data_IF_075165157957
#
_entry.id   IF_075165157957
#
_cell.length_a   1.000
_cell.length_b   1.000
_cell.length_c   1.000
_cell.angle_alpha   90.00
_cell.angle_beta   90.00
_cell.angle_gamma   90.00
#
_symmetry.space_group_name_H-M   'P 1'
#
loop_
_entity.id
_entity.type
_entity.pdbx_description
1 polymer ?
#
# COMPACT_ATOMS: atom_id res chain seq x y z
N UNK A 1 17.22 -3.81 -15.12
CA UNK A 1 17.28 -2.71 -13.75
C UNK A 1 18.50 -3.55 -12.69
N UNK A 2 19.08 -2.57 -12.14
CA UNK A 2 20.36 -3.37 -11.82
C UNK A 2 19.96 -3.78 -9.91
N UNK A 3 20.52 -4.77 -9.61
CA UNK A 3 20.20 -5.48 -8.14
C UNK A 3 20.01 -4.73 -7.09
N UNK A 4 20.82 -3.57 -6.95
CA UNK A 4 20.76 -2.82 -6.13
C UNK A 4 19.38 -2.08 -5.86
N UNK A 5 19.13 -1.52 -7.62
CA UNK A 5 17.74 -0.78 -7.55
C UNK A 5 16.43 -1.23 -6.63
N UNK A 6 16.54 -2.82 -7.48
CA UNK A 6 15.28 -3.51 -6.97
C UNK A 6 15.60 -4.00 -5.27
N UNK A 7 16.45 -4.29 -4.92
CA UNK A 7 16.61 -4.52 -3.58
C UNK A 7 15.89 -3.51 -2.67
N UNK A 8 16.69 -2.08 -2.81
CA UNK A 8 15.97 -0.83 -2.63
C UNK A 8 14.90 -0.88 -2.43
N UNK A 9 13.91 -0.93 -3.63
CA UNK A 9 12.65 -0.49 -3.96
C UNK A 9 12.24 -1.42 -3.11
N UNK A 10 12.29 -3.10 -2.78
CA UNK A 10 12.05 -3.87 -2.36
C UNK A 10 11.52 -3.86 -1.03
N UNK A 11 13.45 -3.22 -0.06
CA UNK A 11 13.23 -3.03 1.43
C UNK A 11 12.48 -1.77 1.99
N UNK A 12 12.71 -0.25 0.82
CA UNK A 12 11.40 0.39 1.20
C UNK A 12 10.19 0.62 1.22
N UNK A 13 9.34 -0.28 0.02
CA UNK A 13 8.66 -0.52 0.45
C UNK A 13 7.65 -1.03 1.32
N UNK A 14 8.76 -2.22 1.80
CA UNK A 14 8.26 -3.08 2.82
C UNK A 14 8.29 -2.32 4.21
N UNK A 15 9.18 -1.45 4.30
CA UNK A 15 9.78 -0.61 5.56
C UNK A 15 8.36 0.04 5.47
N UNK A 16 8.08 1.10 4.54
CA UNK A 16 6.95 1.93 4.05
C UNK A 16 5.28 1.26 4.82
N UNK A 17 5.13 -0.06 4.14
CA UNK A 17 4.29 -0.59 4.65
C UNK A 17 3.91 -0.88 6.11
N UNK A 18 5.33 -1.57 6.67
CA UNK A 18 5.48 -1.32 7.91
C UNK A 18 4.65 -0.06 9.01
N UNK A 19 5.45 0.73 8.50
CA UNK A 19 5.21 2.20 9.07
C UNK A 19 3.78 2.82 8.42
N UNK A 20 2.74 2.55 8.08
CA UNK A 20 1.55 2.80 7.74
C UNK A 20 0.75 2.06 8.63
N UNK A 21 1.05 0.40 8.78
CA UNK A 21 0.79 -0.44 9.76
C UNK A 21 0.84 0.27 11.26
N UNK A 22 1.77 0.35 11.34
CA UNK A 22 2.30 1.14 12.94
C UNK A 22 1.58 2.30 13.40
N UNK A 23 1.62 3.06 11.93
CA UNK A 23 0.76 4.76 12.41
C UNK A 23 -0.37 4.99 12.55
N UNK A 24 -1.03 3.60 11.91
CA UNK A 24 -2.66 3.86 11.73
C UNK A 24 -2.98 3.17 13.48
N UNK A 25 -2.22 1.70 13.76
CA UNK A 25 -2.04 1.22 15.17
C UNK A 25 -2.02 2.81 16.40
N UNK A 26 -1.01 3.66 15.94
CA UNK A 26 -0.41 4.35 16.80
C UNK A 26 -1.80 5.51 16.98
N UNK A 27 -1.97 5.75 15.74
CA UNK A 27 -2.86 7.17 15.67
C UNK A 27 -4.59 6.77 15.99
N UNK A 28 -4.66 5.25 16.32
CA UNK A 28 -5.90 4.70 17.09
C UNK A 28 -6.02 5.15 18.48
N UNK A 29 -6.98 6.06 18.84
CA UNK A 29 -7.37 6.54 19.98
C UNK A 29 -7.63 5.32 21.25
N UNK A 30 -7.00 4.71 22.02
CA UNK A 30 -6.80 3.91 23.23
C UNK A 30 -7.95 4.34 24.16
N UNK A 31 -9.23 4.50 23.90
CA UNK A 31 -10.32 4.78 24.89
C UNK A 31 -10.53 4.23 26.40
N UNK A 32 -9.85 3.99 27.85
CA UNK A 32 -10.28 2.97 28.72
C UNK A 32 -10.86 2.90 29.19
N UNK A 33 -12.30 1.53 29.36
CA UNK A 33 -13.31 1.80 29.63
C UNK A 33 -13.94 1.72 30.86
N UNK A 34 -14.84 2.14 31.55
CA UNK A 34 -15.35 2.49 32.47
C UNK A 34 -14.84 0.93 33.22
N UNK A 35 -15.09 -0.32 32.82
CA UNK A 35 -15.10 -1.27 33.28
C UNK A 35 -13.64 -2.05 33.34
N UNK A 36 -12.65 -1.31 32.93
CA UNK A 36 -11.20 -1.53 32.70
C UNK A 36 -10.61 -2.11 31.69
N UNK A 37 -11.44 -2.79 30.58
CA UNK A 37 -10.84 -3.12 29.36
C UNK A 37 -10.20 -1.57 28.25
N UNK A 38 -10.14 -1.85 27.27
CA UNK A 38 -9.94 -1.35 26.09
C UNK A 38 -10.43 -0.99 24.82
N UNK A 39 -11.05 0.07 24.60
CA UNK A 39 -11.67 0.36 23.45
C UNK A 39 -10.65 0.59 22.38
N UNK A 40 -10.38 0.09 21.27
CA UNK A 40 -9.38 0.07 20.25
C UNK A 40 -10.91 1.56 18.84
N UNK A 41 -10.53 2.32 19.26
CA UNK A 41 -11.00 3.46 18.31
C UNK A 41 -10.32 3.36 17.24
N UNK A 42 -10.58 2.63 16.37
CA UNK A 42 -9.88 2.57 14.83
C UNK A 42 -10.01 4.35 14.17
N UNK A 43 -8.87 4.38 13.50
CA UNK A 43 -8.57 5.65 13.09
C UNK A 43 -9.82 6.01 12.10
N UNK A 44 -10.03 7.58 11.90
CA UNK A 44 -11.25 7.60 11.33
C UNK A 44 -11.40 7.08 9.90
N UNK A 45 -12.59 6.77 9.23
CA UNK A 45 -12.62 6.17 7.94
C UNK A 45 -11.61 6.97 7.04
N UNK A 46 -11.33 8.27 6.94
CA UNK A 46 -10.57 8.96 5.80
C UNK A 46 -9.07 8.20 6.07
N UNK A 47 -8.59 8.09 7.12
CA UNK A 47 -7.35 7.56 7.83
C UNK A 47 -7.12 5.94 7.22
N UNK A 48 -8.22 5.44 7.50
CA UNK A 48 -8.03 3.80 6.64
C UNK A 48 -8.43 4.34 5.50
N UNK A 49 -8.99 4.45 5.01
CA UNK A 49 -8.87 5.02 3.41
C UNK A 49 -7.41 5.27 2.71
N UNK A 50 -6.94 6.40 3.17
CA UNK A 50 -5.50 6.97 3.19
C UNK A 50 -4.59 6.00 2.89
N UNK A 51 -4.48 5.15 4.30
CA UNK A 51 -3.35 4.04 4.76
C UNK A 51 -3.38 2.99 3.34
N UNK A 52 -4.95 2.73 3.15
CA UNK A 52 -5.03 1.30 2.38
C UNK A 52 -4.54 2.08 0.56
N UNK A 53 -5.04 2.89 0.30
CA UNK A 53 -4.67 3.72 -1.24
C UNK A 53 -3.05 3.63 -1.17
N UNK A 54 -1.85 4.09 0.09
CA UNK A 54 -0.91 4.30 0.03
C UNK A 54 -0.18 3.04 -0.21
N UNK A 55 -0.76 2.14 0.47
CA UNK A 55 -0.45 0.29 0.98
C UNK A 55 -0.36 -0.18 -0.36
N UNK A 56 -1.46 -0.17 -0.81
CA UNK A 56 -1.59 -0.50 -2.26
C UNK A 56 -0.73 0.29 -3.56
N UNK A 57 -0.84 1.75 -3.60
CA UNK A 57 0.34 2.34 -4.35
C UNK A 57 1.65 1.72 -4.12
N UNK A 58 2.42 1.30 -3.25
CA UNK A 58 3.67 0.81 -2.73
C UNK A 58 3.96 -0.73 -3.12
N UNK A 59 2.47 -1.25 -2.78
CA UNK A 59 2.40 -2.88 -3.23
C UNK A 59 2.57 -2.88 -4.72
N UNK A 60 1.99 -1.61 -5.52
CA UNK A 60 2.04 -1.61 -7.17
C UNK A 60 3.34 -1.73 -7.50
N UNK A 61 4.02 -0.45 -6.40
CA UNK A 61 5.33 -0.22 -6.99
C UNK A 61 6.27 -1.32 -7.14
N UNK A 62 6.37 -2.22 -5.70
CA UNK A 62 6.94 -3.62 -5.35
C UNK A 62 6.60 -4.40 -6.66
N UNK A 63 5.38 -5.10 -7.01
CA UNK A 63 5.14 -5.66 -8.13
C UNK A 63 5.56 -5.22 -9.47
N UNK A 64 5.58 -3.79 -9.96
CA UNK A 64 6.20 -3.69 -11.13
C UNK A 64 7.61 -3.43 -11.08
N UNK A 65 8.38 -3.24 -9.63
CA UNK A 65 10.22 -3.24 -9.92
C UNK A 65 10.32 -4.94 -10.15
N UNK A 66 9.61 -5.56 -9.94
CA UNK A 66 10.12 -7.35 -9.57
C UNK A 66 9.74 -7.72 -11.02
N UNK A 67 8.69 -6.75 -11.78
CA UNK A 67 8.37 -7.60 -13.13
C UNK A 67 9.59 -6.80 -14.22
N UNK A 68 9.78 -5.51 -14.01
CA UNK A 68 10.51 -4.93 -14.82
C UNK A 68 11.72 -5.98 -14.69
N UNK A 69 12.27 -5.81 -13.12
CA UNK A 69 13.38 -7.07 -12.78
C UNK A 69 13.41 -8.74 -14.16
N UNK A 70 12.41 -9.12 -14.20
CA UNK A 70 12.18 -10.02 -14.51
C UNK A 70 12.35 -9.79 -16.27
N UNK A 71 11.78 -8.81 -16.54
CA UNK A 71 12.14 -8.55 -17.86
C UNK A 71 13.03 -8.07 -18.58
N UNK A 72 14.09 -7.80 -17.66
CA UNK A 72 15.25 -7.42 -18.00
C UNK A 72 15.53 -5.94 -18.28
N UNK A 73 14.11 -5.64 -19.11
CA UNK A 73 14.17 -4.43 -20.07
C UNK A 73 12.70 -3.49 -19.22
N UNK A 74 12.51 -2.13 -19.34
CA UNK A 74 11.21 -1.60 -19.30
C UNK A 74 10.62 -1.18 -20.73
N UNK A 75 10.16 -2.68 -21.27
CA UNK A 75 9.42 -2.16 -22.60
C UNK A 75 8.20 -1.63 -22.34
N UNK A 76 7.90 -1.26 -23.63
CA UNK A 76 6.41 -0.64 -24.07
C UNK A 76 5.29 -1.64 -23.67
N UNK A 77 5.51 -2.68 -23.19
CA UNK A 77 4.74 -4.28 -22.54
C UNK A 77 4.47 -3.56 -21.13
N UNK A 78 6.19 -3.60 -20.30
CA UNK A 78 5.69 -3.53 -19.05
C UNK A 78 4.86 -2.14 -18.66
N UNK A 79 5.45 -1.25 -19.49
CA UNK A 79 4.59 0.12 -19.53
C UNK A 79 3.29 0.18 -19.71
N UNK A 80 2.18 -0.59 -20.38
CA UNK A 80 1.32 -1.10 -20.86
C UNK A 80 0.23 -2.12 -19.77
N UNK A 81 0.87 -2.69 -19.23
CA UNK A 81 0.80 -3.61 -18.20
C UNK A 81 0.51 -2.72 -16.63
N UNK A 82 1.53 -2.00 -16.73
CA UNK A 82 1.57 -1.06 -15.58
C UNK A 82 0.24 -0.11 -15.85
N UNK A 83 -0.29 0.26 -17.03
CA UNK A 83 -1.14 1.26 -16.81
C UNK A 83 -2.68 0.25 -17.38
N UNK A 84 -2.96 -0.92 -17.40
CA UNK A 84 -3.79 -1.23 -17.06
C UNK A 84 -4.31 -2.05 -15.84
N UNK A 85 -2.63 -2.43 -15.25
CA UNK A 85 -2.47 -2.80 -13.67
C UNK A 85 -3.44 -1.33 -12.74
N UNK A 86 -3.28 0.13 -12.91
CA UNK A 86 -3.48 0.78 -12.79
C UNK A 86 -5.04 1.36 -12.77
N UNK A 87 -5.26 1.59 -13.94
CA UNK A 87 -7.18 1.16 -14.54
C UNK A 87 -7.32 0.41 -13.43
N UNK A 88 -7.38 -1.21 -13.40
CA UNK A 88 -7.79 -2.21 -12.66
C UNK A 88 -7.93 -1.71 -11.05
N UNK A 89 -7.04 -0.80 -10.51
CA UNK A 89 -7.02 -0.61 -9.48
C UNK A 89 -8.10 0.76 -9.21
N UNK A 90 -7.77 1.35 -10.15
CA UNK A 90 -8.69 2.17 -9.58
C UNK A 90 -10.38 2.17 -9.76
N UNK A 91 -10.90 1.43 -10.79
CA UNK A 91 -12.04 0.25 -10.50
C UNK A 91 -11.95 0.00 -8.87
N UNK A 92 -11.04 -0.77 -8.73
CA UNK A 92 -11.35 -1.71 -7.29
C UNK A 92 -11.26 -0.56 -5.93
N UNK A 93 -10.89 0.54 -6.04
CA UNK A 93 -10.93 1.81 -5.13
C UNK A 93 -12.24 2.32 -5.22
N UNK A 94 -12.75 2.53 -6.56
CA UNK A 94 -14.46 2.95 -6.85
C UNK A 94 -15.17 2.06 -6.35
N UNK A 95 -14.88 0.19 -6.37
CA UNK A 95 -15.86 -0.63 -5.96
C UNK A 95 -15.79 -0.55 -3.81
N UNK A 96 -14.61 0.12 -3.39
CA UNK A 96 -14.32 0.30 -2.33
C UNK A 96 -15.14 1.56 -1.65
N UNK A 97 -15.15 2.33 -2.60
CA UNK A 97 -16.15 3.81 -2.23
C UNK A 97 -17.52 2.96 -2.21
N UNK A 98 -18.19 1.88 -2.86
CA UNK A 98 -19.59 2.04 -3.27
C UNK A 98 -19.97 0.94 -1.79
N UNK A 99 -18.54 0.69 -0.86
CA UNK A 99 -19.17 -0.27 0.30
C UNK A 99 -19.50 0.68 1.54
#
# INVERSE_FOLDING_TARGET
MNDKLWKTIQISSFILILFIFLGTILVSELEPKPDGGWHATFPSKTVQMTALGLSIVLFLTWVFATYVRREGEVSLRAAKRGVLFIIGMGIFYWMLQQI
#
